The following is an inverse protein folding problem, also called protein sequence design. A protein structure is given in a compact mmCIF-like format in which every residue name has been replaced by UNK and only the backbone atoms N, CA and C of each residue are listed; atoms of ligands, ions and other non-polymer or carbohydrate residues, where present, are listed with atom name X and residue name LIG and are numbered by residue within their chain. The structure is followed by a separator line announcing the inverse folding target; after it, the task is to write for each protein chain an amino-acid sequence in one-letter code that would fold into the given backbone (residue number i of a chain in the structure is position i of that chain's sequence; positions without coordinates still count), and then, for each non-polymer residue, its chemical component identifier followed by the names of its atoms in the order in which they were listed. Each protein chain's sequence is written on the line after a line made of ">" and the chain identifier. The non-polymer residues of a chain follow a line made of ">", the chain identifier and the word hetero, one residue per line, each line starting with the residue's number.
data_IF_486100164224
#
_entry.id   IF_486100164224
#
_cell.length_a   1.000
_cell.length_b   1.000
_cell.length_c   1.000
_cell.angle_alpha   90.00
_cell.angle_beta   90.00
_cell.angle_gamma   90.00
#
_symmetry.space_group_name_H-M   'P 1'
#
loop_
_entity.id
_entity.type
_entity.pdbx_description
1 polymer ?
#
# COMPACT_ATOMS: atom_id res chain seq x y z
N UNK A 1 80.04 -24.12 -80.22
CA UNK A 1 80.23 -24.92 -79.40
C UNK A 1 79.82 -23.51 -78.19
N UNK A 2 78.39 -23.96 -77.78
CA UNK A 2 77.62 -23.27 -76.38
C UNK A 2 76.48 -23.86 -76.25
N UNK A 3 76.50 -24.79 -74.81
CA UNK A 3 75.40 -25.01 -74.14
C UNK A 3 74.80 -24.38 -73.56
N UNK A 4 73.18 -24.16 -74.31
CA UNK A 4 72.27 -24.18 -73.31
C UNK A 4 71.67 -24.73 -72.08
N UNK A 5 71.75 -24.73 -71.01
CA UNK A 5 71.36 -25.67 -69.95
C UNK A 5 70.05 -24.88 -69.84
N UNK A 6 69.27 -26.16 -69.68
CA UNK A 6 66.97 -25.44 -69.41
C UNK A 6 67.09 -25.46 -67.80
N UNK A 7 66.68 -24.49 -67.58
CA UNK A 7 66.49 -24.15 -65.75
C UNK A 7 65.29 -24.92 -65.81
N UNK A 8 65.29 -26.01 -64.97
CA UNK A 8 64.16 -26.80 -64.40
C UNK A 8 63.32 -25.64 -63.27
N UNK A 9 62.48 -24.86 -63.37
CA UNK A 9 61.75 -24.50 -62.77
C UNK A 9 60.72 -25.36 -61.49
N UNK A 10 61.17 -25.82 -59.99
CA UNK A 10 60.84 -26.18 -59.08
C UNK A 10 59.49 -25.57 -58.68
N UNK A 11 58.70 -25.92 -59.18
CA UNK A 11 57.21 -25.32 -58.92
C UNK A 11 56.92 -26.00 -56.89
N UNK A 12 56.94 -25.02 -56.12
CA UNK A 12 56.48 -25.04 -54.96
C UNK A 12 55.35 -25.63 -54.89
N UNK A 13 54.80 -26.47 -54.07
CA UNK A 13 53.65 -27.16 -53.76
C UNK A 13 52.59 -25.92 -53.35
N UNK A 14 51.88 -25.37 -54.18
CA UNK A 14 50.78 -24.38 -53.33
C UNK A 14 50.05 -24.95 -52.14
N UNK A 15 49.84 -24.42 -50.96
CA UNK A 15 49.46 -24.93 -49.87
C UNK A 15 48.26 -25.04 -50.28
N UNK A 16 47.91 -26.46 -49.38
CA UNK A 16 46.32 -27.30 -49.93
C UNK A 16 45.09 -26.27 -49.06
N UNK A 17 44.23 -25.68 -50.37
CA UNK A 17 42.94 -25.12 -49.73
C UNK A 17 42.27 -25.78 -49.47
N UNK A 18 41.50 -26.03 -47.88
CA UNK A 18 40.89 -26.92 -46.80
C UNK A 18 39.47 -26.70 -47.71
N UNK A 19 39.03 -27.58 -48.93
CA UNK A 19 37.94 -27.41 -48.96
C UNK A 19 36.90 -27.92 -48.14
N UNK A 20 36.28 -27.15 -47.44
CA UNK A 20 35.09 -27.43 -46.76
C UNK A 20 33.79 -28.04 -47.75
N UNK A 21 32.96 -28.67 -47.29
CA UNK A 21 31.54 -29.29 -47.86
C UNK A 21 30.61 -28.40 -47.90
N UNK A 22 30.20 -28.47 -49.10
CA UNK A 22 29.20 -27.28 -49.43
C UNK A 22 27.94 -27.23 -48.72
N UNK A 23 27.70 -28.45 -47.81
CA UNK A 23 26.66 -28.30 -46.77
C UNK A 23 27.21 -27.78 -45.73
N UNK A 24 28.54 -27.62 -45.04
CA UNK A 24 29.06 -26.89 -43.52
C UNK A 24 28.64 -25.77 -44.18
N UNK A 25 29.40 -24.94 -45.22
CA UNK A 25 29.16 -23.50 -45.65
C UNK A 25 27.97 -22.86 -45.95
N UNK A 26 26.89 -23.82 -46.43
CA UNK A 26 24.99 -22.95 -45.95
C UNK A 26 24.39 -23.33 -44.82
N UNK A 27 24.96 -24.49 -44.26
CA UNK A 27 24.51 -24.55 -42.71
C UNK A 27 25.02 -23.86 -41.98
N UNK A 28 26.59 -23.47 -42.16
CA UNK A 28 27.40 -22.43 -41.35
C UNK A 28 27.00 -20.95 -41.49
N UNK A 29 26.71 -20.57 -42.84
CA UNK A 29 25.82 -19.10 -43.21
C UNK A 29 24.67 -18.85 -42.60
N UNK A 30 23.58 -20.25 -42.57
CA UNK A 30 22.65 -19.89 -42.30
C UNK A 30 22.42 -19.82 -40.80
N UNK A 31 22.74 -20.33 -40.11
CA UNK A 31 22.81 -20.82 -38.49
C UNK A 31 23.75 -19.59 -37.94
N UNK A 32 24.22 -18.79 -38.75
CA UNK A 32 25.33 -16.69 -38.60
C UNK A 32 23.97 -15.91 -38.40
N UNK A 33 22.93 -16.14 -39.48
CA UNK A 33 22.29 -15.36 -39.96
C UNK A 33 21.48 -15.23 -38.89
N UNK A 34 20.59 -16.78 -38.16
CA UNK A 34 20.23 -17.14 -36.98
C UNK A 34 20.04 -15.91 -35.63
N UNK A 35 21.86 -17.03 -35.50
CA UNK A 35 22.04 -16.14 -34.39
C UNK A 35 22.29 -14.62 -34.20
N UNK A 36 22.92 -13.77 -35.40
CA UNK A 36 22.97 -12.61 -35.86
C UNK A 36 21.55 -11.81 -35.16
N UNK A 37 20.33 -12.47 -35.86
CA UNK A 37 18.89 -12.12 -35.67
C UNK A 37 18.50 -12.43 -34.12
N UNK A 38 18.65 -12.97 -33.72
CA UNK A 38 18.75 -13.32 -32.09
C UNK A 38 19.20 -12.45 -31.68
N UNK A 39 20.90 -12.39 -31.27
CA UNK A 39 21.67 -11.29 -30.69
C UNK A 39 21.31 -10.12 -31.06
N UNK A 40 20.57 -9.90 -32.09
CA UNK A 40 19.85 -8.21 -32.13
C UNK A 40 18.85 -8.37 -31.65
N UNK A 41 18.03 -9.50 -31.32
CA UNK A 41 16.65 -9.54 -30.52
C UNK A 41 17.12 -9.12 -29.16
N UNK A 42 17.77 -10.12 -28.66
CA UNK A 42 18.19 -10.00 -27.51
C UNK A 42 18.51 -8.26 -26.83
N UNK A 43 19.59 -7.76 -27.73
CA UNK A 43 19.85 -6.64 -27.60
C UNK A 43 18.89 -5.78 -27.65
N UNK A 44 17.60 -5.53 -28.73
CA UNK A 44 16.75 -5.17 -28.64
C UNK A 44 15.80 -4.66 -27.31
N UNK A 45 15.42 -5.91 -26.66
CA UNK A 45 14.96 -5.95 -25.30
C UNK A 45 16.10 -5.69 -24.45
N UNK A 46 17.11 -5.70 -24.19
CA UNK A 46 18.31 -5.37 -23.68
C UNK A 46 17.92 -3.60 -23.65
N UNK A 47 18.15 -3.12 -24.53
CA UNK A 47 18.36 -1.27 -24.47
C UNK A 47 17.11 -0.95 -24.13
N UNK A 48 15.63 -1.19 -24.45
CA UNK A 48 14.63 -1.18 -24.19
C UNK A 48 14.46 -1.22 -23.07
N UNK A 49 14.60 -2.31 -22.11
CA UNK A 49 14.48 -2.33 -20.84
C UNK A 49 13.10 -2.65 -20.02
N UNK A 50 12.57 -3.25 -21.23
CA UNK A 50 10.98 -3.84 -20.91
C UNK A 50 10.93 -4.42 -19.97
N UNK A 51 11.89 -5.49 -18.89
CA UNK A 51 11.13 -5.72 -17.61
C UNK A 51 11.81 -4.81 -16.99
N UNK A 52 12.46 -3.54 -16.41
CA UNK A 52 12.75 -2.83 -15.93
C UNK A 52 11.53 -1.91 -15.78
N UNK A 53 11.20 -1.31 -16.90
CA UNK A 53 9.39 -0.22 -17.04
C UNK A 53 8.59 -1.34 -16.51
N UNK A 54 8.46 -2.30 -17.02
CA UNK A 54 6.90 -3.08 -16.18
C UNK A 54 6.87 -3.42 -14.95
N UNK A 55 8.41 -3.11 -14.07
CA UNK A 55 8.19 -3.04 -12.65
C UNK A 55 8.48 -1.62 -12.33
N UNK A 56 8.27 -0.87 -13.30
CA UNK A 56 8.41 0.67 -12.35
C UNK A 56 7.17 0.89 -12.63
N UNK A 57 6.38 0.43 -13.99
CA UNK A 57 5.26 0.43 -13.81
C UNK A 57 4.23 0.18 -12.72
N UNK A 58 4.17 -1.39 -11.65
CA UNK A 58 3.59 -1.71 -11.03
C UNK A 58 3.81 -1.53 -9.86
N UNK A 59 5.27 -0.73 -9.90
CA UNK A 59 5.32 0.17 -8.39
C UNK A 59 3.94 1.37 -8.47
N UNK A 60 4.24 2.46 -9.79
CA UNK A 60 3.76 3.30 -10.14
C UNK A 60 2.31 3.44 -9.65
N UNK A 61 1.20 1.89 -9.89
CA UNK A 61 0.15 1.38 -9.61
C UNK A 61 0.05 1.30 -8.00
N UNK A 62 1.48 0.52 -7.71
CA UNK A 62 1.36 0.68 -6.14
C UNK A 62 1.14 2.04 -5.61
N UNK A 63 1.39 2.96 -5.53
CA UNK A 63 2.06 4.42 -5.41
C UNK A 63 0.44 5.05 -5.22
N UNK A 64 -0.45 4.60 -6.32
CA UNK A 64 -1.03 5.82 -7.14
C UNK A 64 -2.32 4.99 -6.16
N UNK A 65 -2.54 3.93 -5.84
CA UNK A 65 -3.52 2.88 -4.85
C UNK A 65 -3.26 3.55 -3.62
N UNK A 66 -1.90 3.66 -3.14
CA UNK A 66 -1.96 3.91 -1.70
C UNK A 66 -1.97 5.65 -1.51
N UNK A 67 -1.98 6.49 -2.56
CA UNK A 67 -2.10 7.84 -2.79
C UNK A 67 -3.84 8.28 -2.83
N UNK A 68 -4.38 7.58 -3.67
CA UNK A 68 -5.61 7.90 -3.46
C UNK A 68 -6.37 7.07 -2.38
N UNK A 69 -6.13 6.26 -1.79
CA UNK A 69 -6.55 5.72 -0.67
C UNK A 69 -6.09 6.86 1.01
N UNK A 70 -4.95 7.14 0.94
CA UNK A 70 -4.51 8.40 1.70
C UNK A 70 -5.59 9.26 1.36
N UNK A 71 -5.79 10.26 0.78
CA UNK A 71 -6.82 11.20 0.84
C UNK A 71 -7.86 10.74 0.87
N UNK A 72 -8.64 9.52 0.83
CA UNK A 72 -10.17 9.13 1.00
C UNK A 72 -10.01 9.19 2.82
N UNK A 73 -8.17 8.05 3.48
CA UNK A 73 -8.77 7.99 4.80
C UNK A 73 -8.01 9.60 5.43
N UNK A 74 -7.30 10.19 4.77
CA UNK A 74 -7.74 12.37 4.91
C UNK A 74 -8.89 12.61 5.20
N UNK A 75 -9.46 12.59 4.64
CA UNK A 75 -10.61 13.21 4.48
C UNK A 75 -11.93 12.87 5.34
N UNK A 76 -11.73 11.27 5.53
CA UNK A 76 -12.43 10.74 7.00
C UNK A 76 -11.91 11.19 7.74
N UNK A 77 -10.55 11.38 8.59
CA UNK A 77 -10.08 11.77 9.36
C UNK A 77 -10.55 13.36 10.15
N UNK A 78 -10.38 13.88 8.84
CA UNK A 78 -10.23 15.41 9.39
C UNK A 78 -12.05 15.53 8.92
N UNK A 79 -13.03 15.03 8.00
CA UNK A 79 -14.29 15.57 8.76
C UNK A 79 -14.68 15.03 10.05
N UNK A 80 -14.13 13.85 10.39
CA UNK A 80 -14.26 13.37 11.43
C UNK A 80 -14.38 14.62 13.11
N UNK A 81 -12.74 15.07 12.55
CA UNK A 81 -12.56 15.66 14.06
C UNK A 81 -12.84 17.12 13.85
N UNK A 82 -13.57 17.32 12.73
CA UNK A 82 -14.06 18.91 12.62
C UNK A 82 -15.73 19.08 13.72
N UNK A 83 -15.19 19.47 14.48
CA UNK A 83 -16.17 19.32 15.65
C UNK A 83 -16.50 21.14 16.61
N UNK A 84 -15.99 22.01 15.62
CA UNK A 84 -16.41 23.24 15.53
C UNK A 84 -17.92 23.79 15.71
N UNK A 85 -18.83 23.25 15.54
CA UNK A 85 -19.85 23.72 15.34
C UNK A 85 -20.66 22.90 16.58
N UNK A 86 -20.38 21.64 16.76
CA UNK A 86 -21.11 21.04 18.18
C UNK A 86 -20.26 21.91 19.27
N UNK A 87 -18.84 21.63 19.53
CA UNK A 87 -18.07 22.69 20.15
C UNK A 87 -19.01 24.28 21.01
N UNK A 88 -18.88 25.03 19.40
CA UNK A 88 -19.54 26.38 20.19
C UNK A 88 -21.23 26.08 20.07
N UNK A 89 -22.09 24.88 19.71
CA UNK A 89 -23.06 24.69 20.60
C UNK A 89 -23.21 23.93 22.34
N UNK A 90 -22.25 23.39 22.71
CA UNK A 90 -22.03 22.89 23.65
C UNK A 90 -21.76 24.57 24.72
N UNK A 91 -20.74 25.18 24.04
CA UNK A 91 -20.52 26.41 24.91
C UNK A 91 -21.30 27.15 24.58
N UNK A 92 -22.35 27.45 23.80
CA UNK A 92 -23.67 28.16 24.24
C UNK A 92 -24.80 27.73 24.74
N UNK A 93 -24.87 26.33 24.69
CA UNK A 93 -25.60 26.16 26.11
C UNK A 93 -25.23 26.32 27.62
N UNK A 94 -23.97 25.44 27.99
CA UNK A 94 -23.31 25.91 29.00
C UNK A 94 -23.22 27.21 29.56
N UNK A 95 -22.72 28.25 28.02
CA UNK A 95 -22.93 30.23 29.26
C UNK A 95 -24.66 30.04 29.16
N UNK A 96 -25.71 29.70 28.74
CA UNK A 96 -27.31 30.18 28.74
C UNK A 96 -27.57 29.70 30.09
N UNK A 97 -26.86 28.38 30.83
CA UNK A 97 -27.09 28.02 32.19
C UNK A 97 -26.47 28.09 33.27
N UNK A 98 -25.10 28.85 33.08
CA UNK A 98 -24.25 29.91 33.52
C UNK A 98 -25.18 31.03 33.85
N UNK A 99 -25.41 31.73 33.18
CA UNK A 99 -26.27 33.29 33.12
C UNK A 99 -27.48 32.78 33.86
N UNK A 100 -28.04 32.07 33.47
CA UNK A 100 -29.47 31.82 34.16
C UNK A 100 -29.31 31.12 35.80
N UNK A 101 -28.20 30.90 36.02
CA UNK A 101 -27.84 30.29 37.76
C UNK A 101 -28.23 28.99 37.85
N UNK A 102 -28.85 28.06 36.97
CA UNK A 102 -29.05 26.47 36.74
C UNK A 102 -27.45 25.53 36.61
N UNK A 103 -26.16 26.42 36.25
CA UNK A 103 -24.91 26.09 36.29
C UNK A 103 -23.67 26.81 37.23
N UNK A 104 -23.17 25.98 37.65
CA UNK A 104 -22.07 26.50 38.50
C UNK A 104 -21.34 25.19 38.04
N UNK A 105 -20.14 26.07 37.21
CA UNK A 105 -18.74 25.49 36.65
C UNK A 105 -18.18 24.92 37.62
N UNK A 106 -17.84 25.90 38.76
CA UNK A 106 -17.27 25.29 39.82
C UNK A 106 -17.39 23.54 40.55
N UNK A 107 -18.72 23.60 40.29
CA UNK A 107 -19.78 22.19 40.69
C UNK A 107 -19.60 20.95 39.62
N UNK A 108 -19.40 21.80 38.41
CA UNK A 108 -19.21 20.64 37.68
C UNK A 108 -19.00 18.88 37.93
N UNK A 109 -17.97 18.69 38.98
CA UNK A 109 -16.95 17.48 38.96
C UNK A 109 -17.85 17.24 40.17
N UNK A 110 -18.59 18.18 41.22
CA UNK A 110 -19.25 17.74 42.86
C UNK A 110 -20.61 17.24 42.59
N UNK A 111 -21.45 18.20 41.34
CA UNK A 111 -22.81 18.10 41.33
C UNK A 111 -23.15 17.42 40.64
N UNK A 112 -23.84 16.29 41.14
CA UNK A 112 -24.27 15.15 39.43
C UNK A 112 -25.36 15.38 38.96
N UNK A 113 -26.37 16.29 39.58
CA UNK A 113 -27.56 17.06 38.90
C UNK A 113 -27.48 18.03 38.38
N UNK A 114 -26.62 19.00 38.46
CA UNK A 114 -25.96 20.27 37.41
C UNK A 114 -25.32 19.51 35.85
N UNK A 115 -23.98 18.88 36.21
CA UNK A 115 -23.98 18.05 35.34
C UNK A 115 -25.05 17.18 34.59
N UNK A 116 -25.33 16.16 35.33
CA UNK A 116 -26.23 15.68 34.13
C UNK A 116 -27.50 16.26 33.58
N UNK A 117 -27.84 17.56 33.81
CA UNK A 117 -28.64 18.64 33.38
C UNK A 117 -28.14 19.15 32.26
N UNK A 118 -26.73 19.82 32.11
CA UNK A 118 -25.89 19.90 31.08
C UNK A 118 -26.20 19.12 30.12
N UNK A 119 -24.94 17.71 30.79
CA UNK A 119 -25.34 16.42 29.28
C UNK A 119 -26.40 16.55 28.98
N UNK A 120 -28.06 16.73 30.02
CA UNK A 120 -28.56 15.76 28.58
C UNK A 120 -29.49 17.06 27.85
N UNK A 121 -29.15 18.37 28.45
CA UNK A 121 -29.41 19.33 27.34
C UNK A 121 -28.65 18.95 25.75
N UNK A 122 -27.54 18.79 26.01
CA UNK A 122 -26.55 19.01 24.74
C UNK A 122 -26.41 17.43 23.82
N UNK A 123 -27.25 16.27 24.70
CA UNK A 123 -27.14 15.23 24.38
C UNK A 123 -28.09 14.54 22.59
N UNK A 124 -29.02 15.55 22.90
CA UNK A 124 -29.95 15.62 20.88
C UNK A 124 -28.59 16.29 19.96
N UNK A 125 -27.51 17.17 19.96
CA UNK A 125 -26.82 17.13 19.26
C UNK A 125 -25.69 16.46 19.12
N UNK A 126 -25.83 15.77 19.88
CA UNK A 126 -24.41 14.76 20.09
C UNK A 126 -24.99 13.91 18.95
N UNK A 127 -26.59 13.34 19.44
CA UNK A 127 -26.72 12.20 18.20
C UNK A 127 -26.81 12.84 16.48
N UNK A 128 -27.24 13.88 16.31
CA UNK A 128 -27.17 14.94 15.24
C UNK A 128 -25.60 14.72 14.59
N UNK A 129 -25.12 15.43 15.44
CA UNK A 129 -23.16 15.18 15.18
C UNK A 129 -22.54 13.60 14.90
N UNK A 130 -22.96 13.06 15.70
CA UNK A 130 -22.54 11.25 15.05
C UNK A 130 -22.99 10.78 13.78
N UNK A 131 -24.36 11.24 13.48
CA UNK A 131 -24.78 10.95 12.35
C UNK A 131 -23.90 11.49 11.25
N UNK A 132 -24.08 12.76 11.44
CA UNK A 132 -23.76 13.83 10.14
C UNK A 132 -22.31 13.67 9.98
N UNK A 133 -21.35 13.77 11.01
CA UNK A 133 -20.15 12.71 10.90
C UNK A 133 -19.45 11.58 10.66
N UNK A 134 -20.61 10.48 10.37
CA UNK A 134 -20.19 8.87 10.14
C UNK A 134 -19.52 8.53 10.49
N UNK A 135 -19.82 8.60 12.12
CA UNK A 135 -18.12 8.45 13.26
C UNK A 135 -18.96 6.58 13.85
N UNK A 136 -18.45 6.32 14.62
CA UNK A 136 -18.57 4.70 15.02
C UNK A 136 -19.08 5.52 16.64
N UNK A 137 -18.58 6.24 17.38
CA UNK A 137 -18.78 7.09 18.33
C UNK A 137 -18.42 8.77 18.53
N UNK A 138 -19.59 9.18 19.31
CA UNK A 138 -19.09 10.50 19.98
C UNK A 138 -19.35 10.44 21.82
N UNK A 139 -18.15 11.65 22.31
CA UNK A 139 -18.05 11.67 23.62
C UNK A 139 -18.38 13.26 24.28
N UNK A 140 -18.39 13.59 25.37
CA UNK A 140 -18.44 14.52 25.95
C UNK A 140 -17.59 13.98 27.32
N UNK A 141 -16.73 14.21 27.90
CA UNK A 141 -16.37 14.43 29.47
C UNK A 141 -16.41 15.72 30.02
N UNK A 142 -17.20 16.00 31.15
CA UNK A 142 -16.93 17.36 32.31
C UNK A 142 -15.53 17.52 32.88
N UNK A 143 -15.04 18.45 32.86
CA UNK A 143 -14.09 18.28 34.12
C UNK A 143 -13.86 19.95 34.22
N UNK A 144 -13.35 20.44 35.64
CA UNK A 144 -12.85 21.69 35.44
C UNK A 144 -11.80 21.90 36.21
N UNK A 145 -11.14 20.74 37.00
CA UNK A 145 -10.12 20.49 37.80
C UNK A 145 -8.71 20.03 36.56
N UNK A 146 -7.64 20.21 37.56
CA UNK A 146 -6.50 19.64 37.21
C UNK A 146 -6.59 17.99 37.36
N UNK A 147 -6.02 17.50 35.96
CA UNK A 147 -6.41 16.23 36.02
C UNK A 147 -5.51 15.24 36.66
N UNK A 148 -4.56 15.89 37.11
CA UNK A 148 -3.46 15.57 38.72
C UNK A 148 -4.07 15.21 39.75
N UNK A 149 -4.66 16.12 39.74
CA UNK A 149 -4.97 16.24 41.23
C UNK A 149 -6.40 15.24 41.75
N UNK A 150 -7.16 14.90 40.50
CA UNK A 150 -8.14 13.55 40.11
C UNK A 150 -7.95 12.26 41.01
N UNK A 151 -8.43 12.04 41.75
CA UNK A 151 -8.33 10.79 41.86
C UNK A 151 -8.57 9.23 41.05
N UNK A 152 -7.84 8.56 40.96
CA UNK A 152 -7.41 7.13 39.72
C UNK A 152 -8.75 6.43 40.46
N UNK A 153 -9.55 6.23 39.65
CA UNK A 153 -11.15 5.24 39.56
C UNK A 153 -12.30 6.05 40.03
N UNK A 154 -11.86 7.66 40.29
CA UNK A 154 -12.89 8.67 40.10
C UNK A 154 -14.06 8.38 39.31
N UNK A 155 -15.51 8.48 39.20
CA UNK A 155 -16.45 8.72 37.94
C UNK A 155 -16.37 10.18 38.07
N UNK A 156 -16.08 10.57 36.36
CA UNK A 156 -16.31 12.28 35.95
C UNK A 156 -17.31 11.85 34.74
N UNK A 157 -18.17 13.23 35.32
CA UNK A 157 -19.19 13.35 34.68
C UNK A 157 -19.06 13.30 32.65
N UNK A 158 -20.38 12.64 31.70
CA UNK A 158 -19.89 12.51 30.49
C UNK A 158 -21.40 12.02 29.96
N UNK A 159 -20.61 11.78 28.66
CA UNK A 159 -21.77 11.12 27.62
C UNK A 159 -20.83 10.50 26.66
N UNK A 160 -20.98 9.03 26.34
CA UNK A 160 -20.56 8.32 25.22
C UNK A 160 -21.89 7.71 24.65
N UNK A 161 -21.94 7.88 23.36
CA UNK A 161 -22.77 7.04 22.73
C UNK A 161 -22.06 6.40 21.01
N UNK A 162 -22.50 5.08 20.70
CA UNK A 162 -21.65 4.26 19.86
C UNK A 162 -22.78 4.15 19.11
N UNK A 163 -22.26 4.04 17.65
CA UNK A 163 -22.98 4.11 16.14
C UNK A 163 -21.92 2.19 16.00
N UNK A 164 -22.46 1.43 15.96
CA UNK A 164 -21.74 0.33 15.38
C UNK A 164 -21.29 0.07 13.88
N UNK A 165 -22.60 0.65 13.13
CA UNK A 165 -22.62 0.94 11.88
C UNK A 165 -22.58 1.84 11.00
N UNK A 166 -22.17 3.14 10.95
CA UNK A 166 -22.13 4.21 10.76
C UNK A 166 -22.89 4.23 9.33
N UNK A 167 -22.66 3.42 8.34
CA UNK A 167 -23.15 3.50 6.90
C UNK A 167 -24.32 2.70 6.57
N UNK A 168 -24.63 2.14 7.88
CA UNK A 168 -26.55 1.57 7.84
C UNK A 168 -27.44 2.42 8.09
N UNK A 169 -28.39 2.56 7.17
CA UNK A 169 -29.32 3.17 7.39
C UNK A 169 -30.68 2.51 8.52
N UNK A 170 -30.67 2.34 10.15
CA UNK A 170 -31.79 1.73 10.55
C UNK A 170 -33.45 1.65 10.06
N UNK A 171 -33.91 1.18 10.10
CA UNK A 171 -35.45 0.79 9.85
C UNK A 171 -35.98 1.90 11.46
N UNK A 172 -35.81 1.93 11.76
CA UNK A 172 -36.34 2.51 13.52
C UNK A 172 -35.13 3.53 13.62
N UNK A 173 -35.56 4.75 13.97
CA UNK A 173 -34.86 5.68 14.32
C UNK A 173 -33.66 5.51 15.81
N UNK A 174 -32.80 5.75 15.70
CA UNK A 174 -31.62 5.47 16.54
C UNK A 174 -31.28 4.04 17.26
N UNK A 175 -32.15 3.13 16.50
CA UNK A 175 -32.29 1.69 17.18
C UNK A 175 -30.76 0.94 16.99
N UNK A 176 -29.45 1.39 15.93
CA UNK A 176 -28.17 1.20 15.73
C UNK A 176 -27.38 1.95 16.87
N UNK A 177 -27.76 2.74 17.63
CA UNK A 177 -27.16 3.69 18.60
C UNK A 177 -27.52 2.91 19.91
N UNK A 178 -26.26 3.17 20.37
CA UNK A 178 -25.88 2.36 22.39
C UNK A 178 -25.32 3.74 22.90
N UNK A 179 -26.00 3.79 24.01
CA UNK A 179 -25.42 4.41 25.63
C UNK A 179 -24.24 3.76 26.53
N UNK A 180 -22.85 3.75 25.84
CA UNK A 180 -22.28 3.51 26.74
C UNK A 180 -22.00 3.88 28.34
N UNK A 181 -21.94 4.74 28.42
CA UNK A 181 -21.67 6.23 29.53
C UNK A 181 -22.85 7.10 29.35
N UNK A 182 -22.87 7.64 30.69
CA UNK A 182 -24.29 8.57 30.89
C UNK A 182 -25.33 8.40 31.55
N UNK A 183 -25.16 9.61 32.51
CA UNK A 183 -26.15 9.72 33.83
C UNK A 183 -28.27 9.36 33.09
N UNK A 184 -28.68 8.74 34.17
CA UNK A 184 -30.15 8.65 33.72
C UNK A 184 -30.73 9.89 33.33
N UNK A 185 -30.76 10.70 33.50
CA UNK A 185 -31.18 11.65 32.91
C UNK A 185 -30.99 12.04 31.18
N UNK A 186 -29.71 11.59 30.66
CA UNK A 186 -29.05 11.64 29.08
C UNK A 186 -30.25 10.50 28.69
N UNK A 187 -30.27 9.38 29.10
CA UNK A 187 -30.66 8.29 29.01
C UNK A 187 -32.31 8.02 28.52
N UNK A 188 -32.53 8.79 29.75
CA UNK A 188 -33.91 9.66 29.77
C UNK A 188 -34.58 9.87 28.50
N UNK A 189 -33.61 11.41 28.49
CA UNK A 189 -33.76 12.21 27.56
C UNK A 189 -33.52 11.76 26.11
N UNK A 190 -32.58 10.97 25.75
CA UNK A 190 -32.66 10.26 23.99
C UNK A 190 -33.41 9.17 23.82
N UNK A 191 -33.83 8.25 24.66
CA UNK A 191 -34.50 7.07 24.94
C UNK A 191 -33.97 5.82 24.24
N UNK A 192 -32.70 5.72 24.13
CA UNK A 192 -31.64 5.23 23.22
C UNK A 192 -31.37 4.14 23.89
N UNK A 193 -31.04 3.06 23.73
CA UNK A 193 -30.37 1.65 24.20
C UNK A 193 -28.89 2.27 24.89
N UNK A 194 -29.46 1.09 26.30
CA UNK A 194 -27.83 1.20 27.20
C UNK A 194 -26.76 0.35 26.64
N UNK A 195 -25.88 -0.04 26.47
CA UNK A 195 -24.61 -0.93 26.62
C UNK A 195 -25.03 -2.28 27.80
N UNK A 196 -24.26 -3.22 27.72
CA UNK A 196 -24.24 -3.92 28.81
C UNK A 196 -23.52 -4.35 29.75
N UNK A 197 -22.61 -3.01 29.04
CA UNK A 197 -21.45 -2.25 30.00
C UNK A 197 -21.45 -0.90 30.54
N UNK A 198 -22.93 -0.24 30.21
CA UNK A 198 -23.17 1.05 30.93
C UNK A 198 -22.95 1.64 32.11
N UNK A 199 -22.65 2.31 32.36
CA UNK A 199 -22.23 3.48 33.58
C UNK A 199 -22.67 4.38 33.42
N UNK A 200 -23.11 5.41 34.40
CA UNK A 200 -23.74 6.60 34.42
C UNK A 200 -22.38 7.49 34.48
N UNK A 201 -21.15 7.22 34.78
CA UNK A 201 -19.77 8.06 34.46
C UNK A 201 -19.03 7.85 33.50
N UNK A 202 -17.62 7.87 33.34
CA UNK A 202 -16.82 7.61 32.75
C UNK A 202 -15.44 7.88 33.95
N UNK A 203 -14.91 6.78 34.14
CA UNK A 203 -13.83 6.65 34.92
C UNK A 203 -12.72 6.89 34.39
N UNK A 204 -12.45 7.49 35.70
CA UNK A 204 -10.74 8.28 35.80
C UNK A 204 -9.23 7.30 35.80
N UNK A 205 -8.67 6.94 35.10
CA UNK A 205 -7.60 6.28 34.68
C UNK A 205 -6.28 6.65 35.32
N UNK A 206 -5.61 7.81 35.63
CA UNK A 206 -5.02 8.43 35.78
C UNK A 206 -4.14 9.09 34.50
N UNK A 207 -2.71 9.86 34.73
CA UNK A 207 -2.74 10.72 33.47
C UNK A 207 -1.91 9.40 32.95
N UNK A 208 -1.52 8.07 33.15
CA UNK A 208 -0.55 7.38 32.70
C UNK A 208 -1.34 6.37 31.81
N UNK A 209 -2.81 6.68 32.22
CA UNK A 209 -3.88 5.51 31.15
C UNK A 209 -3.96 6.40 30.18
N UNK A 210 -4.21 5.04 29.23
CA UNK A 210 -4.30 5.05 27.64
C UNK A 210 -5.83 6.48 28.21
N UNK A 211 -6.12 7.33 28.01
CA UNK A 211 -7.23 8.42 27.83
C UNK A 211 -7.71 8.80 26.34
N UNK A 212 -8.42 8.65 26.16
CA UNK A 212 -8.79 9.41 24.79
C UNK A 212 -9.13 10.90 25.22
N UNK A 213 -9.30 11.14 26.70
CA UNK A 213 -9.77 12.97 26.70
C UNK A 213 -8.42 14.00 27.37
N UNK A 214 -7.63 12.75 27.77
CA UNK A 214 -6.82 13.44 28.77
C UNK A 214 -5.91 14.35 28.31
N UNK A 215 -5.07 14.19 26.91
CA UNK A 215 -3.84 14.76 26.57
C UNK A 215 -4.22 16.39 25.74
N UNK A 216 -5.34 16.39 25.12
CA UNK A 216 -5.74 17.42 24.99
C UNK A 216 -6.07 18.41 25.97
N UNK A 217 -6.78 17.86 26.84
CA UNK A 217 -7.31 18.68 28.22
C UNK A 217 -6.14 18.96 28.63
N UNK A 218 -5.01 18.08 29.70
CA UNK A 218 -4.47 18.57 30.35
C UNK A 218 -3.30 19.48 29.15
N UNK A 219 -2.71 19.36 28.12
CA UNK A 219 -2.01 20.25 27.03
C UNK A 219 -2.72 22.01 27.27
N UNK A 220 -4.08 22.04 27.28
CA UNK A 220 -4.79 23.19 27.12
C UNK A 220 -4.80 24.01 28.33
N UNK A 221 -5.10 22.89 29.56
CA UNK A 221 -4.69 23.46 30.91
C UNK A 221 -2.96 23.81 31.58
N UNK A 222 -2.23 23.41 30.87
CA UNK A 222 -0.83 23.46 31.27
C UNK A 222 -0.55 25.28 30.29
N UNK A 223 -1.08 24.93 28.88
CA UNK A 223 -0.57 25.97 28.21
C UNK A 223 -1.91 27.28 28.36
N UNK A 224 -2.89 27.38 29.68
CA UNK A 224 -3.59 28.55 29.90
C UNK A 224 -4.42 28.84 28.60
N UNK A 225 -5.01 27.90 27.74
CA UNK A 225 -5.95 28.08 26.77
C UNK A 225 -5.54 29.05 25.81
N UNK A 226 -4.04 29.04 25.87
CA UNK A 226 -3.66 30.24 24.85
C UNK A 226 -4.15 30.33 23.61
N UNK A 227 -4.59 28.80 22.39
CA UNK A 227 -4.61 28.32 21.04
C UNK A 227 -6.46 28.45 21.35
N UNK A 228 -6.63 28.59 19.99
CA UNK A 228 -8.40 27.51 19.97
C UNK A 228 -8.42 26.41 20.50
N UNK A 229 -9.33 26.14 21.06
CA UNK A 229 -10.02 23.97 20.89
C UNK A 229 -9.42 23.35 20.62
N UNK A 230 -9.95 23.35 18.44
CA UNK A 230 -9.41 22.58 17.37
C UNK A 230 -7.49 22.65 17.87
N UNK A 231 -6.78 23.72 17.77
CA UNK A 231 -5.74 23.57 17.77
C UNK A 231 -4.91 22.67 19.01
N UNK A 232 -5.61 22.72 19.85
CA UNK A 232 -5.50 21.34 21.25
C UNK A 232 -6.01 20.07 20.77
N UNK A 233 -6.84 19.67 19.76
CA UNK A 233 -7.15 18.17 19.34
C UNK A 233 -6.22 17.37 18.84
N UNK A 234 -6.69 16.58 19.42
CA UNK A 234 -5.06 15.48 19.29
C UNK A 234 -6.58 14.23 19.18
N UNK A 235 -5.74 13.38 18.05
CA UNK A 235 -5.98 11.58 17.72
C UNK A 235 -5.12 11.01 18.56
N UNK A 236 -5.81 9.94 19.35
CA UNK A 236 -5.00 8.93 20.02
C UNK A 236 -4.04 8.28 19.29
N UNK A 237 -2.73 8.01 19.71
CA UNK A 237 -1.65 7.51 18.84
C UNK A 237 -1.85 5.44 18.67
N UNK A 238 -1.97 5.43 19.82
CA UNK A 238 -2.68 4.15 20.18
C UNK A 238 -4.26 3.42 19.99
N UNK A 239 -4.79 2.63 19.42
CA UNK A 239 -5.82 1.80 19.55
C UNK A 239 -5.95 1.66 21.59
N UNK A 240 -7.72 1.82 21.81
CA UNK A 240 -7.50 1.91 23.23
C UNK A 240 -9.06 1.33 23.25
N UNK A 241 -9.60 0.55 24.51
CA UNK A 241 -10.86 -0.06 25.01
C UNK A 241 -11.64 0.71 25.87
N UNK A 242 -13.10 0.90 25.58
CA UNK A 242 -13.45 1.40 27.51
C UNK A 242 -14.06 0.03 27.88
N UNK A 243 -13.01 0.23 29.15
CA UNK A 243 -13.74 -1.13 30.28
C UNK A 243 -13.00 -2.35 29.48
N UNK A 244 -14.13 -3.46 29.98
CA UNK A 244 -14.32 -4.39 29.48
C UNK A 244 -14.25 -5.09 28.11
N UNK A 245 -14.83 -4.16 27.03
CA UNK A 245 -15.45 -4.04 25.54
C UNK A 245 -14.19 -4.85 25.00
N UNK A 246 -14.92 -5.68 23.88
CA UNK A 246 -13.67 -6.36 23.35
C UNK A 246 -13.59 -5.59 22.32
N UNK A 247 -14.35 -4.43 22.12
CA UNK A 247 -13.84 -3.61 20.28
C UNK A 247 -12.81 -2.68 20.85
N UNK A 248 -12.01 -2.13 20.02
CA UNK A 248 -10.74 -1.60 20.15
C UNK A 248 -11.07 -0.06 19.23
N UNK A 249 -10.83 1.05 19.30
CA UNK A 249 -11.05 2.46 18.94
C UNK A 249 -9.67 3.24 18.77
N UNK A 250 -9.64 4.13 17.70
CA UNK A 250 -9.00 5.54 18.09
C UNK A 250 -10.11 6.37 18.35
N UNK A 251 -9.75 7.79 18.83
CA UNK A 251 -10.76 8.61 18.73
C UNK A 251 -9.43 10.30 19.02
N UNK A 252 -10.19 11.11 18.02
CA UNK A 252 -9.85 12.18 18.13
C UNK A 252 -10.57 13.16 19.12
N UNK A 253 -9.88 13.88 20.13
CA UNK A 253 -10.90 14.86 20.95
C UNK A 253 -10.42 16.17 21.08
N UNK A 254 -10.90 17.14 21.60
CA UNK A 254 -10.24 18.60 22.10
C UNK A 254 -11.00 19.56 23.08
N UNK A 255 -10.55 20.31 23.99
CA UNK A 255 -10.67 20.75 25.01
C UNK A 255 -12.07 21.46 24.77
N UNK A 256 -13.28 21.92 25.43
CA UNK A 256 -14.17 22.80 25.82
C UNK A 256 -13.57 23.49 26.46
N UNK A 257 -13.46 25.13 26.12
CA UNK A 257 -12.98 26.43 26.52
C UNK A 257 -13.99 27.07 26.17
N UNK A 258 -14.69 28.20 27.06
CA UNK A 258 -15.38 29.07 27.56
C UNK A 258 -14.66 30.67 26.65
N UNK A 259 -15.07 31.63 26.35
CA UNK A 259 -14.49 32.40 25.73
C UNK A 259 -13.56 33.58 26.69
N UNK A 260 -13.70 33.20 27.93
CA UNK A 260 -13.06 33.54 29.05
C UNK A 260 -11.76 32.96 29.28
N UNK A 261 -11.77 32.19 28.85
CA UNK A 261 -10.43 30.70 28.66
C UNK A 261 -10.69 29.69 29.54
N UNK A 262 -11.73 29.58 30.42
CA UNK A 262 -12.40 28.74 31.07
C UNK A 262 -12.50 27.17 30.51
N UNK A 263 -11.68 26.28 31.27
CA UNK A 263 -11.39 24.97 30.64
C UNK A 263 -12.63 24.30 31.33
N UNK A 264 -13.89 23.32 30.80
CA UNK A 264 -14.27 23.13 31.44
C UNK A 264 -14.47 21.27 31.00
N UNK A 265 -13.91 20.91 29.79
CA UNK A 265 -14.44 19.35 29.65
C UNK A 265 -13.39 19.13 28.31
N UNK A 266 -14.15 18.31 27.81
CA UNK A 266 -13.73 17.86 26.35
C UNK A 266 -14.41 16.82 25.78
N UNK A 267 -14.61 17.72 24.20
CA UNK A 267 -15.61 17.05 23.29
C UNK A 267 -14.90 15.52 22.63
N UNK A 268 -15.58 15.13 22.25
CA UNK A 268 -14.44 13.92 20.84
C UNK A 268 -15.17 13.23 20.38
N UNK A 269 -14.77 12.07 19.28
CA UNK A 269 -15.44 11.05 18.25
C UNK A 269 -14.48 9.91 18.22
N UNK A 270 -15.39 8.91 18.26
CA UNK A 270 -14.92 7.46 18.08
C UNK A 270 -14.63 7.27 16.46
N UNK A 271 -13.27 6.53 16.29
CA UNK A 271 -13.54 5.75 14.95
C UNK A 271 -13.29 4.29 15.57
N UNK A 272 -13.89 3.09 15.39
CA UNK A 272 -13.78 1.64 16.01
C UNK A 272 -12.51 0.88 14.91
N UNK A 273 -11.50 0.46 15.18
CA UNK A 273 -10.61 0.13 14.17
C UNK A 273 -11.20 -1.10 13.50
N UNK A 274 -12.54 -1.59 13.73
CA UNK A 274 -12.91 -2.51 12.48
C UNK A 274 -13.77 -1.88 11.89
N UNK A 275 -14.22 -0.53 11.86
CA UNK A 275 -14.87 0.16 10.83
C UNK A 275 -13.88 1.15 9.87
N UNK A 276 -12.20 1.66 10.49
CA UNK A 276 -11.56 1.89 9.59
C UNK A 276 -11.06 0.62 8.96
N UNK A 277 -10.88 -0.73 8.98
CA UNK A 277 -10.79 -2.13 8.32
C UNK A 277 -11.23 -2.13 7.24
N UNK A 278 -12.74 -1.53 7.33
CA UNK A 278 -13.92 -1.79 6.20
C UNK A 278 -13.37 -0.60 4.74
N UNK A 279 -13.07 0.16 5.47
CA UNK A 279 -12.60 1.47 4.76
C UNK A 279 -10.96 1.40 4.23
N UNK A 280 -10.56 0.08 4.40
CA UNK A 280 -9.26 -0.01 4.24
C UNK A 280 -9.06 -1.29 3.17
N UNK A 281 -9.81 -1.48 1.88
CA UNK A 281 -10.05 -3.13 1.64
C UNK A 281 -8.53 -3.36 0.35
N UNK A 282 -8.18 -4.32 1.06
CA UNK A 282 -6.79 -4.97 0.42
C UNK A 282 -7.17 -5.30 -0.79
N UNK A 283 -8.13 -5.76 -1.90
CA UNK A 283 -8.61 -5.82 -2.79
C UNK A 283 -8.14 -5.07 -3.57
N UNK A 284 -8.14 -4.08 -3.27
CA UNK A 284 -7.02 -3.17 -4.43
C UNK A 284 -5.99 -2.60 -4.70
N UNK A 285 -4.74 -3.34 -3.66
CA UNK A 285 -3.75 -3.73 -3.38
C UNK A 285 -3.61 -4.49 -4.69
N UNK A 286 -4.30 -5.49 -5.08
CA UNK A 286 -3.90 -6.33 -6.31
C UNK A 286 -4.74 -8.12 -6.24
N UNK A 287 -4.71 -8.21 -7.50
CA UNK A 287 -5.87 -9.98 -7.56
C UNK A 287 -5.19 -10.69 -5.93
N UNK A 288 -6.18 -11.03 -5.18
CA UNK A 288 -5.97 -12.18 -4.42
C UNK A 288 -4.79 -11.61 -3.28
N UNK A 289 -5.47 -11.61 -2.12
CA UNK A 289 -5.38 -11.35 -0.56
C UNK A 289 -3.68 -11.36 -0.11
N UNK A 290 -3.13 -10.70 -1.13
CA UNK A 290 -1.61 -10.55 -0.95
C UNK A 290 -1.33 -9.12 -0.67
N UNK A 291 -2.16 -8.05 -0.64
CA UNK A 291 -1.90 -6.52 -0.27
C UNK A 291 -1.99 -6.30 1.19
N UNK A 292 -1.74 -5.56 1.82
CA UNK A 292 -2.61 -4.96 3.05
C UNK A 292 -2.15 -3.41 3.40
N UNK A 293 -3.61 -2.80 3.55
CA UNK A 293 -3.43 -1.54 4.48
C UNK A 293 -2.39 -1.80 5.87
N UNK A 294 -1.97 -0.59 6.33
CA UNK A 294 -1.90 -0.02 7.36
C UNK A 294 -1.90 1.35 7.93
N UNK A 295 -2.71 1.32 8.48
CA UNK A 295 -2.67 2.76 9.49
C UNK A 295 -1.97 2.85 10.66
N UNK A 296 -0.69 3.44 10.60
CA UNK A 296 -0.03 4.08 11.55
C UNK A 296 -0.26 5.09 12.21
N UNK A 297 0.37 5.72 13.19
CA UNK A 297 0.89 6.99 13.92
C UNK A 297 2.33 6.55 14.64
N UNK A 298 3.27 7.58 14.60
CA UNK A 298 4.45 7.77 14.86
C UNK A 298 4.53 9.06 15.58
N UNK A 299 5.51 8.82 16.99
CA UNK A 299 6.22 9.71 17.15
C UNK A 299 7.29 10.33 16.42
N UNK A 300 7.86 10.95 16.05
CA UNK A 300 9.13 11.49 15.27
C UNK A 300 10.20 12.21 16.52
N UNK A 301 10.82 11.85 17.27
CA UNK A 301 11.96 12.39 17.62
C UNK A 301 12.97 12.96 16.98
N UNK A 302 13.32 14.42 16.68
CA UNK A 302 13.60 14.88 15.68
C UNK A 302 15.32 13.80 15.91
N UNK A 303 15.90 13.13 16.35
CA UNK A 303 17.30 12.48 16.28
C UNK A 303 17.57 11.62 16.09
N UNK A 304 16.08 10.59 16.12
CA UNK A 304 16.28 8.88 16.29
C UNK A 304 15.29 9.11 14.87
N UNK A 305 15.93 8.38 13.96
CA UNK A 305 15.06 8.00 12.55
C UNK A 305 14.03 6.71 12.48
N UNK A 306 13.86 6.28 14.11
CA UNK A 306 13.44 5.07 14.29
C UNK A 306 11.71 5.37 14.91
N UNK A 307 10.69 4.81 13.59
CA UNK A 307 9.85 4.88 14.01
C UNK A 307 8.97 4.14 15.41
N UNK A 308 8.61 4.81 16.09
CA UNK A 308 7.56 3.74 17.18
C UNK A 308 6.42 4.04 16.53
N UNK A 309 6.05 2.57 15.77
CA UNK A 309 4.86 2.19 15.42
C UNK A 309 3.79 1.95 16.60
N UNK A 310 3.09 2.99 17.20
CA UNK A 310 2.52 2.67 18.37
C UNK A 310 1.47 1.31 17.95
N UNK A 311 0.32 1.57 17.10
CA UNK A 311 -0.33 0.36 16.78
C UNK A 311 -0.57 0.47 15.52
N UNK A 312 -0.85 -0.57 14.26
CA UNK A 312 -1.68 -0.55 13.05
C UNK A 312 -2.64 -1.26 13.15
N UNK A 313 -3.74 -0.35 12.38
CA UNK A 313 -4.88 -1.34 11.98
C UNK A 313 -4.87 -1.68 10.26
N UNK A 314 -5.14 -2.73 10.13
CA UNK A 314 -5.23 -3.65 8.76
C UNK A 314 -6.50 -4.01 8.25
N UNK A 315 -6.57 -3.99 7.36
CA UNK A 315 -7.37 -4.96 5.91
C UNK A 315 -7.54 -6.48 6.21
N UNK A 316 -6.25 -7.11 6.74
CA UNK A 316 -6.12 -8.25 6.75
C UNK A 316 -5.85 -8.77 8.14
N UNK A 317 -7.05 -9.73 8.38
CA UNK A 317 -6.52 -10.72 9.41
C UNK A 317 -5.27 -11.73 9.57
N UNK A 318 -4.88 -11.78 8.04
CA UNK A 318 -3.60 -13.25 7.95
C UNK A 318 -2.24 -12.37 8.08
N UNK A 319 -2.40 -11.00 8.07
CA UNK A 319 -0.66 -10.56 8.10
C UNK A 319 -0.54 -10.22 9.17
N UNK A 320 -1.32 -9.73 10.84
CA UNK A 320 -0.34 -9.76 11.50
C UNK A 320 -1.31 -9.64 13.20
N UNK A 321 -0.74 -10.37 13.87
CA UNK A 321 -0.71 -10.52 15.08
C UNK A 321 -0.60 -9.25 15.68
N UNK A 322 -0.54 -9.00 16.86
CA UNK A 322 -0.75 -7.57 17.77
C UNK A 322 0.54 -7.09 18.11
N UNK A 323 1.62 -7.27 17.35
CA UNK A 323 3.11 -6.52 17.19
C UNK A 323 2.89 -6.00 15.80
N UNK A 324 3.80 -4.66 15.72
CA UNK A 324 4.09 -4.44 14.73
C UNK A 324 5.20 -5.03 14.32
N UNK A 325 5.30 -5.44 12.55
CA UNK A 325 6.69 -6.16 11.95
C UNK A 325 7.65 -5.57 12.18
N UNK A 326 8.54 -6.14 12.97
CA UNK A 326 9.78 -5.90 13.26
C UNK A 326 10.86 -5.15 12.12
N UNK A 327 10.03 -5.15 10.82
CA UNK A 327 10.91 -5.03 9.14
C UNK A 327 10.14 -3.86 9.05
N UNK A 328 8.64 -3.32 10.07
CA UNK A 328 8.26 -1.79 9.49
C UNK A 328 9.30 -0.84 9.89
N UNK A 329 10.15 -1.04 11.07
CA UNK A 329 11.25 0.01 11.39
C UNK A 329 12.19 0.44 10.66
N UNK A 330 12.91 -0.57 9.51
CA UNK A 330 13.13 -0.13 8.57
C UNK A 330 12.48 0.53 7.31
N UNK A 331 11.82 0.84 7.08
CA UNK A 331 11.38 2.05 5.75
C UNK A 331 11.65 2.95 6.35
N UNK A 332 12.96 3.40 5.96
CA UNK A 332 13.38 4.91 5.60
C UNK A 332 12.06 5.59 5.01
N UNK A 333 11.62 6.76 5.78
CA UNK A 333 10.72 7.98 5.15
C UNK A 333 11.33 8.22 4.49
N UNK A 334 12.79 8.86 3.95
CA UNK A 334 12.88 9.37 3.03
C UNK A 334 12.77 8.99 1.72
N UNK A 335 12.59 7.60 1.46
CA UNK A 335 11.94 7.48 0.03
C UNK A 335 10.86 6.76 0.74
N UNK A 336 9.10 7.38 -0.16
CA UNK A 336 7.98 6.84 -0.03
C UNK A 336 7.69 5.54 -0.76
N UNK A 337 9.07 4.34 -0.36
CA UNK A 337 9.27 2.99 -1.08
C UNK A 337 9.93 2.55 -0.10
N UNK A 338 9.27 1.00 0.34
CA UNK A 338 10.30 0.34 1.11
C UNK A 338 9.79 -1.11 0.89
N UNK A 339 11.25 -1.92 1.75
CA UNK A 339 10.56 -3.30 1.25
C UNK A 339 10.74 -3.96 2.92
N UNK A 340 9.94 -4.98 3.38
CA UNK A 340 9.43 -4.99 4.03
C UNK A 340 9.76 -6.84 4.06
N UNK A 341 10.70 -7.60 5.53
CA UNK A 341 10.00 -8.73 5.17
C UNK A 341 9.39 -9.69 6.04
N UNK A 342 8.46 -10.33 6.31
CA UNK A 342 7.25 -10.35 7.00
C UNK A 342 6.77 -12.11 7.16
N UNK A 343 7.41 -12.78 7.77
CA UNK A 343 7.10 -14.22 8.18
C UNK A 343 7.82 -14.77 6.82
N UNK A 344 9.29 -14.65 7.03
CA UNK A 344 9.89 -14.97 5.83
C UNK A 344 9.33 -15.07 3.98
N UNK A 345 8.46 -13.77 3.99
CA UNK A 345 8.21 -13.06 2.93
C UNK A 345 8.45 -11.74 2.70
N UNK A 346 9.65 -11.27 1.60
CA UNK A 346 9.54 -9.99 1.04
C UNK A 346 8.16 -9.24 0.53
N UNK A 347 8.41 -8.44 1.32
CA UNK A 347 7.08 -6.78 0.15
C UNK A 347 7.63 -5.93 -0.09
N UNK A 348 7.16 -5.66 -1.04
CA UNK A 348 7.23 -4.34 -0.96
C UNK A 348 6.24 -3.02 -0.58
N UNK A 349 6.74 -2.23 -0.31
CA UNK A 349 5.59 -1.10 0.24
C UNK A 349 5.37 -0.29 0.15
N UNK A 350 4.70 1.32 0.19
CA UNK A 350 4.60 2.15 -0.43
C UNK A 350 3.95 3.28 0.57
N UNK A 351 4.62 3.80 1.51
CA UNK A 351 4.35 4.94 2.92
C UNK A 351 4.01 6.68 2.53
N UNK A 352 2.79 6.29 2.50
CA UNK A 352 2.22 8.18 2.50
C UNK A 352 1.75 8.94 3.71
N UNK A 353 2.36 10.12 3.73
CA UNK A 353 1.36 10.38 5.35
C UNK A 353 0.36 11.56 5.13
N UNK A 354 -0.88 11.08 6.17
CA UNK A 354 -1.94 12.00 6.10
C UNK A 354 -1.55 13.16 7.34
N UNK A 355 -1.91 13.85 6.26
CA UNK A 355 -2.04 15.48 7.32
C UNK A 355 -3.48 15.86 8.41
N UNK A 356 -3.04 15.50 9.49
CA UNK A 356 -4.30 16.21 10.40
C UNK A 356 -4.41 17.38 11.52
N UNK A 357 -3.21 17.43 11.74
CA UNK A 357 -2.93 18.90 12.53
C UNK A 357 -2.21 20.24 11.97
N UNK A 358 -2.76 21.17 12.24
CA UNK A 358 -2.09 22.34 11.99
C UNK A 358 -0.52 22.30 12.35
N UNK A 359 0.27 23.58 11.48
CA UNK A 359 1.91 23.66 11.85
C UNK A 359 1.79 23.93 13.33
N UNK A 360 0.80 24.99 13.61
CA UNK A 360 0.91 25.38 15.25
C UNK A 360 0.24 24.63 16.06
N UNK A 361 -0.32 23.25 15.51
CA UNK A 361 -0.90 22.55 16.92
C UNK A 361 0.22 21.85 17.57
N UNK A 362 -0.15 21.56 19.14
CA UNK A 362 0.99 21.17 20.03
C UNK A 362 1.36 19.78 19.88
N UNK A 363 0.67 18.71 18.82
CA UNK A 363 0.56 17.85 18.09
C UNK A 363 1.13 17.84 16.36
N UNK A 364 1.89 18.59 16.38
CA UNK A 364 2.26 18.74 14.84
C UNK A 364 3.54 18.01 14.34
N UNK A 365 4.02 17.43 15.49
CA UNK A 365 5.05 16.40 15.72
C UNK A 365 4.78 15.49 14.92
N UNK A 366 3.35 14.94 15.41
CA UNK A 366 2.87 13.29 15.38
C UNK A 366 2.48 13.12 13.84
N UNK A 367 3.15 11.81 12.85
CA UNK A 367 2.98 11.21 12.04
C UNK A 367 2.03 10.91 11.82
N UNK A 368 0.92 10.45 10.93
CA UNK A 368 0.55 9.55 10.10
C UNK A 368 0.82 9.00 9.13
N UNK A 369 0.60 8.06 9.22
CA UNK A 369 0.64 7.11 7.62
C UNK A 369 0.27 6.27 7.23
N UNK A 370 -0.53 6.16 6.43
CA UNK A 370 -0.97 4.35 5.99
C UNK A 370 0.31 4.51 4.89
N UNK A 371 0.20 2.89 4.66
CA UNK A 371 1.02 1.75 4.37
C UNK A 371 0.61 1.20 3.31
N UNK A 372 0.50 0.94 2.47
CA UNK A 372 0.28 0.04 1.24
C UNK A 372 1.42 -0.93 0.87
N UNK A 373 1.00 -2.43 1.33
CA UNK A 373 1.76 -3.41 1.25
C UNK A 373 1.48 -4.55 0.29
N UNK A 374 2.29 -5.13 -0.87
CA UNK A 374 2.18 -6.43 -1.50
C UNK A 374 3.06 -7.15 -1.49
N UNK A 375 2.85 -8.32 -1.67
CA UNK A 375 4.40 -9.40 -1.83
C UNK A 375 4.86 -9.01 -3.02
N UNK A 376 6.21 -9.12 -3.12
CA UNK A 376 7.10 -8.26 -4.08
C UNK A 376 7.24 -9.74 -5.50
N UNK A 377 6.77 -11.24 -4.87
CA UNK A 377 6.33 -11.81 -5.76
C UNK A 377 5.57 -12.05 -7.24
N UNK A 378 4.43 -11.55 -6.22
CA UNK A 378 3.02 -10.95 -6.64
C UNK A 378 3.49 -9.71 -7.51
N UNK A 379 3.60 -9.02 -7.00
CA UNK A 379 3.83 -7.59 -7.64
C UNK A 379 4.78 -7.38 -9.25
N UNK A 380 5.55 -8.39 -9.72
CA UNK A 380 6.60 -8.09 -9.93
C UNK A 380 6.32 -9.40 -10.84
N UNK A 381 5.11 -10.39 -10.72
CA UNK A 381 5.20 -11.93 -11.25
C UNK A 381 4.74 -10.99 -12.95
N UNK A 382 4.24 -10.54 -13.12
CA UNK A 382 3.80 -9.82 -14.69
C UNK A 382 5.08 -10.08 -15.20
N UNK A 383 6.01 -9.04 -15.15
CA UNK A 383 7.13 -8.79 -15.58
C UNK A 383 8.32 -9.77 -15.38
N UNK A 384 8.02 -10.85 -14.53
CA UNK A 384 8.77 -12.45 -14.57
C UNK A 384 8.11 -13.23 -15.32
N UNK A 385 6.70 -13.05 -15.71
CA UNK A 385 6.28 -14.15 -16.63
C UNK A 385 7.18 -13.66 -18.19
N UNK A 386 6.61 -12.16 -18.51
CA UNK A 386 6.92 -11.99 -20.03
C UNK A 386 8.58 -12.38 -19.98
N UNK A 387 9.83 -12.05 -19.16
CA UNK A 387 11.21 -12.42 -19.07
C UNK A 387 11.23 -13.87 -19.66
N UNK A 388 10.06 -14.54 -18.60
CA UNK A 388 10.38 -16.22 -19.31
C UNK A 388 9.46 -16.80 -20.38
N UNK A 389 8.65 -16.03 -20.76
CA UNK A 389 7.74 -15.82 -22.42
C UNK A 389 8.79 -15.86 -23.56
N UNK A 390 9.42 -14.52 -23.09
CA UNK A 390 10.84 -14.26 -24.10
C UNK A 390 11.44 -15.45 -24.45
N UNK A 391 12.26 -15.65 -22.90
CA UNK A 391 13.51 -16.81 -23.26
C UNK A 391 13.12 -17.97 -23.59
N UNK A 392 11.80 -18.70 -23.52
CA UNK A 392 11.41 -19.71 -24.40
C UNK A 392 11.14 -19.59 -25.72
N UNK A 393 10.77 -18.26 -26.19
CA UNK A 393 10.55 -17.77 -27.63
C UNK A 393 11.69 -18.09 -28.01
N UNK A 394 13.00 -17.40 -27.80
CA UNK A 394 14.16 -17.24 -28.25
C UNK A 394 14.69 -18.79 -28.12
N UNK A 395 14.43 -19.52 -27.20
CA UNK A 395 15.02 -21.05 -27.29
C UNK A 395 14.51 -21.59 -28.72
N UNK A 396 12.85 -21.56 -28.44
CA UNK A 396 12.18 -22.23 -29.65
C UNK A 396 12.65 -22.06 -30.71
N UNK A 397 13.01 -20.38 -30.82
CA UNK A 397 13.68 -20.15 -32.46
C UNK A 397 14.70 -20.26 -32.65
N UNK A 398 15.81 -20.88 -31.91
CA UNK A 398 16.85 -21.47 -31.95
C UNK A 398 16.13 -22.47 -32.54
N UNK A 399 15.99 -23.47 -32.13
CA UNK A 399 15.90 -24.71 -31.85
C UNK A 399 14.91 -25.01 -33.49
N UNK A 400 13.94 -24.21 -33.50
CA UNK A 400 13.67 -24.37 -35.09
C UNK A 400 14.11 -23.90 -36.41
N UNK A 401 14.76 -22.37 -36.22
CA UNK A 401 16.10 -22.19 -37.10
C UNK A 401 16.88 -23.21 -37.60
N UNK A 402 17.97 -23.71 -36.55
CA UNK A 402 18.85 -24.72 -36.28
C UNK A 402 18.29 -25.83 -37.62
N UNK A 403 16.92 -26.65 -37.02
CA UNK A 403 16.31 -27.45 -38.11
C UNK A 403 15.97 -27.11 -39.44
N UNK A 404 15.27 -26.09 -39.19
CA UNK A 404 15.15 -25.40 -40.68
C UNK A 404 16.57 -25.54 -41.38
N UNK A 405 17.36 -24.93 -41.28
CA UNK A 405 19.05 -24.44 -41.47
C UNK A 405 19.08 -26.14 -42.40
N UNK A 406 19.43 -27.52 -41.09
CA UNK A 406 19.65 -28.27 -41.48
C UNK A 406 19.28 -28.91 -42.60
N UNK A 407 17.70 -28.74 -42.54
CA UNK A 407 16.90 -29.42 -43.56
C UNK A 407 17.56 -28.60 -45.22
N UNK A 408 17.34 -27.20 -44.87
CA UNK A 408 17.63 -26.74 -46.03
C UNK A 408 18.74 -26.71 -46.39
N UNK A 409 19.87 -26.73 -45.89
CA UNK A 409 21.49 -27.30 -46.23
C UNK A 409 21.42 -28.69 -46.65
N UNK A 410 20.78 -29.84 -46.16
CA UNK A 410 20.52 -30.84 -46.57
C UNK A 410 20.11 -31.05 -48.07
N UNK A 411 19.13 -30.49 -48.13
CA UNK A 411 18.10 -30.60 -49.34
C UNK A 411 19.04 -29.50 -50.88
N UNK A 412 19.82 -28.89 -50.41
CA UNK A 412 20.76 -27.80 -51.55
C UNK A 412 22.22 -28.54 -51.28
N UNK A 413 22.56 -29.02 -50.76
CA UNK A 413 24.35 -29.72 -50.90
C UNK A 413 24.28 -31.19 -51.72
N UNK A 414 22.99 -32.01 -50.91
CA UNK A 414 22.94 -33.22 -51.55
C UNK A 414 23.19 -33.61 -53.24
N UNK A 415 22.13 -32.90 -53.75
CA UNK A 415 21.83 -32.86 -55.32
C UNK A 415 23.50 -32.30 -55.86
N UNK A 416 24.07 -31.25 -55.63
CA UNK A 416 25.43 -30.38 -56.01
C UNK A 416 26.61 -31.71 -55.12
N UNK A 417 26.39 -32.60 -54.65
CA UNK A 417 27.78 -33.37 -54.28
C UNK A 417 27.41 -34.17 -55.16
N UNK A 418 26.09 -35.15 -55.33
CA UNK A 418 25.89 -36.02 -56.20
C UNK A 418 25.89 -35.42 -57.94
N UNK A 419 25.83 -34.50 -58.18
CA UNK A 419 26.53 -33.67 -59.63
C UNK A 419 27.72 -33.88 -59.68
N UNK A 420 28.61 -33.30 -58.25
CA UNK A 420 30.10 -33.57 -58.22
C UNK A 420 30.83 -34.67 -58.61
N UNK A 421 30.00 -35.40 -58.14
CA UNK A 421 30.59 -37.36 -57.71
C UNK A 421 30.51 -37.35 -59.72
N UNK A 422 29.09 -37.38 -59.70
CA UNK A 422 28.87 -38.30 -61.36
C UNK A 422 29.81 -37.57 -62.06
N UNK A 423 30.47 -36.00 -62.22
CA UNK A 423 31.28 -35.19 -63.07
C UNK A 423 32.70 -36.00 -62.63
N UNK A 424 32.98 -36.07 -61.46
CA UNK A 424 34.80 -36.33 -61.99
C UNK A 424 34.47 -38.36 -61.77
N UNK A 425 33.80 -39.01 -61.73
CA UNK A 425 33.93 -40.64 -62.30
C UNK A 425 33.91 -40.16 -63.73
N UNK A 426 32.70 -39.49 -64.28
CA UNK A 426 32.50 -39.45 -65.62
C UNK A 426 34.33 -39.16 -66.34
N UNK A 427 34.75 -37.68 -65.54
CA UNK A 427 36.69 -38.13 -66.47
C UNK A 427 37.34 -38.80 -65.55
N UNK A 428 37.59 -39.70 -65.03
CA UNK A 428 38.07 -40.86 -64.44
C UNK A 428 37.72 -41.70 -65.90
N UNK A 429 36.52 -42.11 -66.09
CA UNK A 429 36.22 -43.34 -66.78
C UNK A 429 36.13 -43.05 -68.76
N UNK A 430 36.61 -42.05 -68.74
CA UNK A 430 36.66 -41.22 -69.75
C UNK A 430 35.01 -41.86 -70.53
N UNK A 431 33.84 -41.58 -69.85
CA UNK A 431 32.48 -41.88 -70.60
C UNK A 431 31.85 -40.63 -70.08
N UNK A 432 30.70 -40.09 -71.28
CA UNK A 432 30.22 -38.83 -70.83
C UNK A 432 29.05 -39.57 -69.25
N UNK A 433 28.92 -38.62 -68.59
CA UNK A 433 28.72 -38.56 -67.33
C UNK A 433 27.02 -39.01 -68.04
N UNK A 434 25.96 -39.81 -67.41
CA UNK A 434 24.72 -40.00 -67.35
C UNK A 434 24.25 -39.45 -65.60
N UNK A 435 23.97 -37.81 -66.04
CA UNK A 435 23.33 -37.00 -64.68
C UNK A 435 21.87 -37.49 -64.51
N UNK A 436 22.11 -37.80 -62.94
CA UNK A 436 20.74 -38.17 -62.45
C UNK A 436 19.94 -37.28 -62.09
N UNK A 437 18.67 -37.34 -62.64
CA UNK A 437 17.81 -36.78 -62.21
C UNK A 437 17.81 -35.73 -61.00
N UNK A 438 17.48 -34.75 -61.09
CA UNK A 438 17.54 -33.30 -60.20
C UNK A 438 16.53 -32.72 -60.01
N UNK A 439 15.83 -32.04 -58.77
CA UNK A 439 14.54 -31.01 -58.66
C UNK A 439 14.92 -29.74 -59.10
N UNK A 440 15.91 -29.23 -58.87
CA UNK A 440 16.63 -28.03 -59.13
C UNK A 440 16.30 -28.19 -60.57
N UNK A 441 15.75 -26.63 -61.12
CA UNK A 441 15.39 -26.46 -62.37
C UNK A 441 16.27 -25.67 -62.82
N UNK A 442 17.27 -24.86 -62.57
CA UNK A 442 18.16 -24.73 -62.98
C UNK A 442 19.43 -25.52 -63.63
N UNK A 443 19.52 -26.77 -62.78
CA UNK A 443 20.45 -27.89 -62.59
C UNK A 443 19.30 -29.13 -64.35
N UNK A 444 18.48 -28.75 -64.28
CA UNK A 444 17.48 -29.10 -65.36
C UNK A 444 17.82 -28.79 -66.40
N UNK A 445 17.54 -27.75 -66.89
CA UNK A 445 18.08 -26.82 -67.96
C UNK A 445 19.13 -27.00 -68.80
N UNK A 446 20.42 -27.78 -68.28
CA UNK A 446 21.76 -28.22 -68.76
C UNK A 446 21.08 -29.67 -69.34
N UNK A 447 20.79 -30.37 -68.87
CA UNK A 447 20.36 -31.72 -69.37
C UNK A 447 19.56 -31.93 -70.82
N UNK A 448 19.02 -30.59 -71.31
CA UNK A 448 18.58 -29.85 -72.46
C UNK A 448 19.43 -30.18 -73.78
N UNK A 449 20.63 -29.93 -73.68
CA UNK A 449 21.73 -29.02 -74.11
C UNK A 449 23.06 -29.98 -74.41
N UNK A 450 22.64 -31.38 -74.02
CA UNK A 450 24.25 -32.12 -74.44
C UNK A 450 23.35 -32.56 -75.65
#
# INVERSE_FOLDING_TARGET
>A
MLHRRAAQGTQTPRRGEKTQPIFRTIFGAMMLVLVAEILLLVISIYVTNVGGRLNQNAKDMLAMQVRNRVGYMQDLMQNAQDLTDLSDYIDRATLSMVNTGRLDLDALNTDSEQSSALLAAIAPELVNTLRARSVTGIFVVLNTEDLRLLDVGSGVPGIYLRDLDPDARPSEENADLMIERGSSAVVKKLGITTDKSWQPTLRYYGLKGNGFSKTPFQTAWEDGARLNAEDYGRWTTSAYKIGNDSRTAIAYSQPLILPDGTIYGVVGVELLTSYLQTKLPYSELQDGNTGTYFLVSTTADEEDTSFIVSKAVTSSEDMITSEAPAGMMNCELRADECWLTLRNKDYYAVALPITLYSRNAPFSNERWLLIGTVNSKVLFAFADNVRNVIAIAIVFTLVLGALGSLVIARNLAHPVELLYHEVVDGQEKKQFPQLSHTNIRELRSEEAHV
#
